data_IF_887207842826
#
_entry.id   IF_887207842826
#
_cell.length_a   1.000
_cell.length_b   1.000
_cell.length_c   1.000
_cell.angle_alpha   90.00
_cell.angle_beta   90.00
_cell.angle_gamma   90.00
#
_symmetry.space_group_name_H-M   'P 1'
#
loop_
_entity.id
_entity.type
_entity.pdbx_description
1 polymer ?
#
# COMPACT_ATOMS: atom_id res chain seq x y z
N UNK A 1 -0.83 11.90 38.73
CA UNK A 1 -1.09 10.93 37.77
C UNK A 1 -1.26 11.49 36.21
N UNK A 2 -0.10 11.50 35.77
CA UNK A 2 -0.29 11.96 34.10
C UNK A 2 -0.03 10.24 33.37
N UNK A 3 -1.38 11.00 32.62
CA UNK A 3 -1.19 9.33 31.49
C UNK A 3 -0.19 9.87 30.58
N UNK A 4 0.28 9.71 29.87
CA UNK A 4 1.02 9.96 28.50
C UNK A 4 0.25 10.07 27.47
N UNK A 5 0.41 10.99 26.49
CA UNK A 5 -0.34 11.04 25.39
C UNK A 5 -0.12 10.03 25.01
N UNK A 6 -1.22 9.06 24.34
CA UNK A 6 -1.18 7.74 23.37
C UNK A 6 -0.08 8.95 22.08
N UNK A 7 0.91 8.41 22.09
CA UNK A 7 1.63 8.78 20.54
C UNK A 7 0.36 7.97 19.92
N UNK A 8 -0.07 7.97 18.73
CA UNK A 8 -1.08 8.04 17.90
C UNK A 8 0.34 7.19 17.06
N UNK A 9 0.46 6.78 16.75
CA UNK A 9 1.71 6.00 15.79
C UNK A 9 1.29 6.38 14.89
N UNK A 10 2.38 7.95 14.25
CA UNK A 10 1.83 8.33 12.82
C UNK A 10 2.63 7.03 12.04
N UNK A 11 1.29 6.31 11.69
CA UNK A 11 1.55 4.98 11.24
C UNK A 11 1.45 6.56 9.38
N UNK A 12 2.98 5.99 9.12
CA UNK A 12 3.39 6.44 7.69
C UNK A 12 2.66 6.13 6.67
N UNK A 13 1.69 6.96 6.67
CA UNK A 13 0.86 6.47 5.52
C UNK A 13 1.34 7.22 4.47
N UNK A 14 1.93 5.99 3.91
CA UNK A 14 2.33 5.83 2.77
C UNK A 14 1.86 5.61 1.53
N UNK A 15 1.18 6.57 1.21
CA UNK A 15 -0.11 6.64 0.84
C UNK A 15 0.00 5.98 -0.18
N UNK A 16 -0.58 4.15 0.14
CA UNK A 16 -1.02 3.68 -1.26
C UNK A 16 -1.35 4.46 -2.40
N UNK A 17 -0.66 4.28 -3.72
CA UNK A 17 -1.30 4.92 -5.06
C UNK A 17 -2.59 4.59 -5.37
N UNK A 18 -3.44 5.85 -5.69
CA UNK A 18 -5.14 5.24 -6.02
C UNK A 18 -4.95 4.20 -7.26
N UNK A 19 -3.52 4.31 -8.36
CA UNK A 19 -3.60 3.64 -9.55
C UNK A 19 -3.35 1.99 -9.10
N UNK A 20 -2.68 1.89 -7.47
CA UNK A 20 -2.71 0.38 -7.17
C UNK A 20 -4.24 -0.45 -6.99
N UNK A 21 -5.29 0.65 -5.85
CA UNK A 21 -6.47 0.34 -5.44
C UNK A 21 -7.12 -0.01 -7.31
N UNK A 22 -6.97 0.64 -8.36
CA UNK A 22 -7.51 0.32 -9.49
C UNK A 22 -7.05 -1.27 -10.13
N UNK A 23 -5.76 -1.29 -10.24
CA UNK A 23 -5.11 -2.20 -10.30
C UNK A 23 -5.73 -3.65 -9.58
N UNK A 24 -5.82 -3.41 -8.35
CA UNK A 24 -6.43 -4.42 -7.65
C UNK A 24 -7.79 -4.62 -7.78
N UNK A 25 -8.70 -3.99 -8.31
CA UNK A 25 -10.23 -4.01 -8.84
C UNK A 25 -9.72 -5.10 -10.10
N UNK A 26 -8.77 -4.39 -10.70
CA UNK A 26 -8.39 -4.96 -12.16
C UNK A 26 -8.12 -6.64 -12.06
N UNK A 27 -7.09 -6.80 -11.24
CA UNK A 27 -6.41 -8.34 -10.95
C UNK A 27 -7.59 -8.90 -10.24
N UNK A 28 -8.12 -8.32 -9.52
CA UNK A 28 -9.36 -9.21 -9.04
C UNK A 28 -11.08 -9.66 -9.80
N UNK A 29 -10.59 -8.52 -10.97
CA UNK A 29 -12.21 -8.81 -11.98
C UNK A 29 -11.22 -10.26 -13.47
N UNK A 30 -10.42 -10.15 -13.03
CA UNK A 30 -8.95 -11.16 -14.38
C UNK A 30 -8.87 -10.00 -15.72
N UNK A 31 -9.15 -8.88 -14.85
CA UNK A 31 -8.38 -7.75 -16.32
C UNK A 31 -7.01 -7.52 -16.19
N UNK A 32 -6.49 -7.85 -15.20
CA UNK A 32 -4.80 -7.60 -15.26
C UNK A 32 -3.96 -9.22 -14.52
N UNK A 33 -3.21 -9.44 -15.27
CA UNK A 33 -2.30 -10.84 -14.95
C UNK A 33 -1.67 -10.33 -13.65
N UNK A 34 -1.53 -11.73 -12.87
CA UNK A 34 -0.89 -11.54 -11.49
C UNK A 34 0.52 -11.23 -11.83
N UNK A 35 0.99 -11.33 -13.04
CA UNK A 35 2.19 -10.20 -13.08
C UNK A 35 2.68 -8.75 -13.13
N UNK A 36 1.28 -8.47 -13.78
CA UNK A 36 0.64 -6.88 -13.50
C UNK A 36 0.78 -6.19 -12.43
N UNK A 37 -0.38 -7.23 -11.45
CA UNK A 37 -0.58 -6.91 -10.25
C UNK A 37 0.41 -6.71 -9.30
N UNK A 38 1.76 -8.07 -9.14
CA UNK A 38 2.94 -7.97 -8.63
C UNK A 38 4.16 -7.31 -9.00
N UNK A 39 4.02 -6.70 -9.97
CA UNK A 39 5.00 -5.43 -10.88
C UNK A 39 4.61 -4.28 -10.12
N UNK A 40 2.95 -3.72 -9.90
CA UNK A 40 2.80 -3.14 -9.15
C UNK A 40 2.75 -2.78 -7.62
N UNK A 41 2.88 -3.64 -7.20
CA UNK A 41 3.88 -3.62 -5.53
C UNK A 41 5.04 -4.01 -5.39
N UNK A 42 5.71 -4.31 -6.38
CA UNK A 42 7.04 -4.44 -6.43
C UNK A 42 7.48 -3.05 -6.31
N UNK A 43 6.77 -2.10 -7.57
CA UNK A 43 7.15 -0.99 -7.27
C UNK A 43 6.97 0.16 -6.05
N UNK A 44 5.77 -0.48 -5.21
CA UNK A 44 5.71 0.34 -3.80
C UNK A 44 6.94 0.16 -3.06
N UNK A 45 7.16 -1.31 -3.56
CA UNK A 45 8.27 -1.61 -2.24
C UNK A 45 9.77 -0.96 -2.58
N UNK A 46 9.81 -0.89 -4.02
CA UNK A 46 11.21 -0.59 -4.58
C UNK A 46 11.33 1.54 -4.03
N UNK A 47 10.15 1.90 -4.23
CA UNK A 47 9.80 3.81 -4.16
C UNK A 47 9.72 3.34 -2.34
N UNK A 48 9.86 2.38 -1.50
CA UNK A 48 9.74 2.36 -0.44
C UNK A 48 8.46 2.66 0.31
N UNK A 49 7.33 3.09 -0.26
CA UNK A 49 6.14 3.30 0.02
C UNK A 49 5.31 1.88 0.49
N UNK A 50 5.75 1.04 0.34
CA UNK A 50 4.93 -0.52 1.42
C UNK A 50 6.41 -1.14 1.78
N UNK A 51 6.49 -1.51 3.54
CA UNK A 51 7.48 -1.79 3.84
C UNK A 51 6.79 -3.55 4.37
N UNK A 52 7.97 -4.64 4.37
CA UNK A 52 7.55 -6.09 4.26
C UNK A 52 7.84 -6.35 5.97
#
# INVERSE_FOLDING_TARGET
>A
MSIPPTESGTSSSQDIPNWIRNNAEWWSNDQITDSDFVSGIQYLISNGIMKI
#
